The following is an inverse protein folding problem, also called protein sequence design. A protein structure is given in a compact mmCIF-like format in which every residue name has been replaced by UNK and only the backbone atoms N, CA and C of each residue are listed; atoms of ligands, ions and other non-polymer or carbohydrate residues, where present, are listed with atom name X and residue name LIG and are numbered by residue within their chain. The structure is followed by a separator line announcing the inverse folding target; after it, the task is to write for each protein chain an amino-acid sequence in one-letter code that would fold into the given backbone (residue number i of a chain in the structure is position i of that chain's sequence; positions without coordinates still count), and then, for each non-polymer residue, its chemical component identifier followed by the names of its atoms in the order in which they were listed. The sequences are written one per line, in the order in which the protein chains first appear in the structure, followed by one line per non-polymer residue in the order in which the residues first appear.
data_IF_028643515134
#
_entry.id   IF_028643515134
#
_cell.length_a   1.000
_cell.length_b   1.000
_cell.length_c   1.000
_cell.angle_alpha   90.00
_cell.angle_beta   90.00
_cell.angle_gamma   90.00
#
_symmetry.space_group_name_H-M   'P 1'
#
loop_
_entity.id
_entity.type
_entity.pdbx_description
1 polymer ?
#
# COMPACT_ATOMS: atom_id res chain seq x y z
N UNK A 1 -8.18 -27.47 4.95
CA UNK A 1 -6.85 -26.30 5.91
C UNK A 1 -5.58 -26.29 5.34
N UNK A 2 -5.15 -25.08 6.29
CA UNK A 2 -3.67 -25.13 5.66
C UNK A 2 -2.73 -25.72 5.68
N UNK A 3 -1.89 -26.14 4.99
CA UNK A 3 -0.36 -26.74 5.42
C UNK A 3 0.27 -25.52 5.94
N UNK A 4 0.97 -25.69 6.87
CA UNK A 4 2.12 -24.87 7.22
C UNK A 4 3.32 -24.98 7.11
N UNK A 5 3.95 -24.39 6.43
CA UNK A 5 5.39 -24.29 6.27
C UNK A 5 6.29 -23.62 6.65
N UNK A 6 7.04 -23.46 7.70
CA UNK A 6 7.85 -23.01 8.40
C UNK A 6 9.45 -22.78 7.13
N UNK A 7 9.47 -21.56 6.50
CA UNK A 7 10.28 -21.16 5.90
C UNK A 7 11.37 -20.39 6.11
N UNK A 8 11.26 -19.53 7.81
CA UNK A 8 12.71 -19.21 8.17
C UNK A 8 11.88 -19.08 9.65
N UNK A 9 13.10 -19.21 10.65
CA UNK A 9 12.89 -18.79 12.14
C UNK A 9 14.20 -17.29 12.52
N UNK A 10 13.97 -16.72 12.50
CA UNK A 10 14.93 -15.29 12.94
C UNK A 10 15.27 -14.91 14.59
N UNK A 11 16.09 -15.19 15.00
CA UNK A 11 16.23 -14.97 17.02
C UNK A 11 16.41 -13.97 16.80
N UNK A 12 15.46 -12.69 17.72
CA UNK A 12 16.12 -11.52 18.05
C UNK A 12 16.80 -11.64 19.14
N UNK A 13 16.03 -12.61 20.40
CA UNK A 13 17.00 -13.16 21.35
C UNK A 13 16.53 -14.60 21.50
N UNK A 14 17.27 -15.22 22.32
CA UNK A 14 17.13 -16.42 22.60
C UNK A 14 15.55 -16.78 23.23
N UNK A 15 14.41 -16.01 23.67
CA UNK A 15 13.20 -16.20 23.83
C UNK A 15 12.21 -15.26 23.17
N UNK A 16 13.18 -14.54 21.87
CA UNK A 16 11.82 -13.98 21.25
C UNK A 16 12.81 -13.99 19.78
N UNK A 17 11.50 -14.25 18.64
CA UNK A 17 11.85 -15.10 17.67
C UNK A 17 10.19 -14.07 16.43
N UNK A 18 10.81 -14.39 14.92
CA UNK A 18 10.26 -13.49 14.04
C UNK A 18 10.47 -15.14 13.40
N UNK A 19 8.87 -15.69 13.00
CA UNK A 19 9.01 -17.03 12.42
C UNK A 19 8.19 -16.17 10.76
N UNK A 20 8.98 -17.00 10.11
CA UNK A 20 7.97 -16.78 8.40
C UNK A 20 7.58 -18.23 8.14
N UNK A 21 6.55 -17.86 7.87
CA UNK A 21 5.95 -19.19 7.54
C UNK A 21 5.12 -18.70 5.91
N UNK A 22 5.01 -20.14 4.98
CA UNK A 22 4.36 -20.24 4.35
C UNK A 22 2.96 -21.04 4.35
N UNK A 23 1.85 -20.42 4.17
CA UNK A 23 0.37 -21.04 4.24
C UNK A 23 -0.02 -21.47 3.04
N UNK A 24 -0.51 -22.73 2.72
CA UNK A 24 -0.37 -23.75 1.34
C UNK A 24 -2.09 -24.26 1.24
N UNK A 25 -2.61 -24.39 0.29
CA UNK A 25 -3.91 -25.02 0.33
C UNK A 25 -4.31 -24.80 -1.14
N UNK A 26 -4.32 -26.52 -1.76
CA UNK A 26 -4.38 -26.51 -3.32
C UNK A 26 -3.64 -25.80 -3.53
N UNK A 27 -3.39 -24.85 -4.72
CA UNK A 27 -2.26 -24.55 -5.60
C UNK A 27 -2.81 -23.06 -5.11
N UNK A 28 -3.08 -22.60 -3.96
CA UNK A 28 -2.58 -21.25 -3.06
C UNK A 28 -1.83 -21.10 -2.19
N UNK A 29 -0.83 -20.20 -2.00
CA UNK A 29 0.07 -20.25 -0.85
C UNK A 29 0.16 -18.44 -0.69
N UNK A 30 0.35 -18.44 0.55
CA UNK A 30 0.26 -16.94 1.37
C UNK A 30 1.37 -16.99 2.40
N UNK A 31 2.35 -16.18 2.31
CA UNK A 31 3.50 -16.26 3.60
C UNK A 31 3.16 -14.75 4.75
N UNK A 32 3.05 -15.11 5.51
CA UNK A 32 2.82 -14.46 7.21
C UNK A 32 4.00 -14.50 8.00
N UNK A 33 4.12 -13.70 8.71
CA UNK A 33 5.16 -13.16 9.66
C UNK A 33 4.43 -13.65 11.51
N UNK A 34 5.33 -14.25 12.11
CA UNK A 34 4.62 -14.37 13.82
C UNK A 34 6.91 -13.89 14.17
N UNK A 35 5.54 -13.29 15.01
CA UNK A 35 6.40 -12.53 16.22
C UNK A 35 6.42 -13.03 17.54
N UNK A 36 6.97 -14.08 18.14
CA UNK A 36 6.50 -15.00 19.29
C UNK A 36 7.68 -14.10 20.95
N UNK A 37 6.92 -13.14 21.65
CA UNK A 37 7.33 -12.86 22.77
C UNK A 37 7.56 -13.72 23.64
N UNK A 38 8.41 -14.14 24.21
CA UNK A 38 8.73 -15.18 25.29
C UNK A 38 8.32 -16.34 25.48
N UNK A 39 7.74 -17.11 24.12
CA UNK A 39 6.77 -18.22 24.31
C UNK A 39 5.49 -18.44 24.67
N UNK A 40 5.27 -16.76 25.02
CA UNK A 40 3.68 -16.28 25.74
C UNK A 40 3.03 -15.70 25.38
N UNK A 41 3.48 -14.84 24.05
CA UNK A 41 2.64 -13.78 22.84
C UNK A 41 3.25 -14.01 21.91
N UNK A 42 2.03 -14.24 21.09
CA UNK A 42 2.31 -14.24 19.57
C UNK A 42 2.02 -13.23 18.83
N UNK A 43 2.33 -12.97 18.17
CA UNK A 43 1.76 -11.60 17.36
C UNK A 43 1.61 -11.92 15.84
N UNK A 44 0.24 -11.77 14.74
CA UNK A 44 0.12 -12.25 13.69
C UNK A 44 0.69 -11.31 13.06
N UNK A 45 1.20 -11.06 11.50
CA UNK A 45 1.47 -10.14 10.56
C UNK A 45 0.99 -10.33 9.16
N UNK A 46 0.21 -9.58 8.73
CA UNK A 46 -0.47 -10.35 7.25
C UNK A 46 0.98 -10.12 6.20
N UNK A 47 2.09 -8.77 6.48
CA UNK A 47 2.68 -8.71 5.50
C UNK A 47 4.20 -8.15 6.60
N UNK A 48 5.04 -8.08 5.85
CA UNK A 48 6.44 -7.55 6.34
C UNK A 48 6.76 -6.08 6.87
N UNK A 49 5.65 -5.46 6.15
CA UNK A 49 6.03 -3.87 6.48
C UNK A 49 5.25 -4.02 7.82
N UNK A 50 3.88 -4.64 8.33
CA UNK A 50 3.36 -4.47 9.35
C UNK A 50 4.44 -5.39 10.45
N UNK A 51 4.91 -5.80 10.13
CA UNK A 51 6.62 -6.09 11.18
C UNK A 51 7.04 -4.97 11.54
N UNK A 52 7.40 -4.59 10.29
CA UNK A 52 8.38 -3.35 10.68
C UNK A 52 8.10 -2.16 11.34
N UNK A 53 6.40 -1.43 10.81
CA UNK A 53 6.25 -0.96 11.55
C UNK A 53 5.50 -1.10 12.97
N UNK A 54 5.36 -2.33 13.46
CA UNK A 54 5.10 -2.56 14.72
C UNK A 54 6.65 -2.48 15.41
N UNK A 55 7.91 -2.31 15.14
CA UNK A 55 9.22 -2.85 15.22
C UNK A 55 9.98 -0.91 15.50
N UNK A 56 9.59 -0.87 14.55
CA UNK A 56 9.95 0.95 14.41
C UNK A 56 8.91 2.24 15.08
N UNK A 57 7.44 1.85 14.68
CA UNK A 57 6.49 2.94 15.28
C UNK A 57 5.93 2.38 16.46
N UNK A 58 5.99 1.16 17.40
CA UNK A 58 5.12 0.09 18.04
C UNK A 58 3.75 0.22 18.04
N UNK A 59 3.37 0.16 16.01
CA UNK A 59 1.95 -0.28 16.19
C UNK A 59 1.42 -1.52 16.16
N UNK A 60 1.00 -1.78 16.90
CA UNK A 60 0.09 -3.31 17.25
C UNK A 60 -0.93 -3.96 16.18
N UNK A 61 -0.31 -4.95 15.88
CA UNK A 61 -1.44 -5.81 14.71
C UNK A 61 -2.52 -6.23 15.54
N UNK A 62 -3.66 -6.45 14.34
CA UNK A 62 -4.74 -5.89 14.73
C UNK A 62 -4.98 -8.27 14.89
N UNK A 63 -4.22 -8.77 15.34
CA UNK A 63 -4.35 -10.20 15.82
C UNK A 63 -2.94 -10.75 16.58
N UNK A 64 -3.33 -10.98 17.75
CA UNK A 64 -2.44 -11.81 18.87
C UNK A 64 -2.95 -12.55 19.65
N UNK A 65 -2.02 -14.05 20.12
CA UNK A 65 -2.38 -14.92 20.69
C UNK A 65 -1.84 -15.08 21.95
N UNK A 66 -2.00 -15.77 22.89
CA UNK A 66 -1.39 -16.43 24.10
C UNK A 66 -1.53 -17.65 24.48
N UNK A 67 -1.61 -18.14 23.02
CA UNK A 67 -1.43 -20.20 23.36
C UNK A 67 -0.66 -20.23 21.43
N UNK A 68 0.11 -21.10 21.33
CA UNK A 68 0.40 -21.65 20.48
C UNK A 68 -0.97 -22.26 19.49
N UNK A 69 -1.35 -23.03 20.36
CA UNK A 69 -2.53 -23.69 19.90
C UNK A 69 -3.56 -22.53 19.42
N UNK A 70 -4.14 -21.73 19.82
CA UNK A 70 -4.75 -20.89 18.97
C UNK A 70 -4.63 -19.73 18.09
N UNK A 71 -2.74 -20.04 17.62
CA UNK A 71 -2.17 -19.29 16.89
C UNK A 71 -2.56 -20.37 15.77
N UNK A 72 -1.91 -21.75 16.26
CA UNK A 72 -2.33 -22.87 14.92
C UNK A 72 -3.74 -23.13 14.63
N UNK A 73 -4.36 -22.86 15.55
CA UNK A 73 -5.82 -23.22 14.90
C UNK A 73 -6.93 -21.98 14.25
N UNK A 74 -5.58 -20.96 14.07
CA UNK A 74 -6.10 -19.62 13.35
C UNK A 74 -5.39 -20.02 11.74
N UNK A 75 -4.21 -20.13 12.31
CA UNK A 75 -3.44 -20.09 10.86
C UNK A 75 -4.04 -21.05 9.82
N UNK A 76 -4.28 -22.80 10.31
CA UNK A 76 -4.74 -23.18 9.84
C UNK A 76 -6.49 -23.53 9.21
N UNK A 77 -7.41 -21.96 9.60
CA UNK A 77 -8.48 -21.63 9.28
C UNK A 77 -8.37 -20.70 8.72
N UNK A 78 -6.91 -19.80 8.28
CA UNK A 78 -6.78 -18.43 7.96
C UNK A 78 -7.33 -18.54 6.63
N UNK A 79 -8.24 -17.42 5.61
CA UNK A 79 -8.20 -17.58 4.68
C UNK A 79 -6.83 -17.17 3.35
N UNK A 80 -6.73 -18.33 2.74
CA UNK A 80 -4.82 -18.03 1.86
C UNK A 80 -5.46 -17.68 0.87
N UNK A 81 -6.62 -17.77 -0.03
CA UNK A 81 -6.90 -17.41 -1.46
C UNK A 81 -7.83 -16.06 -1.30
N UNK A 82 -7.48 -15.72 -2.55
CA UNK A 82 -8.02 -13.92 -2.86
C UNK A 82 -8.80 -13.37 -1.92
N UNK A 83 -8.13 -13.53 -0.46
CA UNK A 83 -8.88 -11.95 0.48
C UNK A 83 -7.76 -11.33 -0.35
N UNK A 84 -8.75 -10.45 -0.72
CA UNK A 84 -8.57 -9.10 -1.21
C UNK A 84 -7.43 -8.39 0.20
N UNK A 85 -6.23 -8.49 0.22
CA UNK A 85 -4.97 -8.23 1.39
C UNK A 85 -4.37 -7.76 0.22
N UNK A 86 -3.83 -7.47 -0.93
CA UNK A 86 -3.44 -6.28 -1.39
C UNK A 86 -3.81 -4.65 -1.43
N UNK A 87 -3.31 -4.34 -0.18
CA UNK A 87 -3.98 -2.79 -0.18
C UNK A 87 -3.49 -2.69 -1.45
N UNK A 88 -4.19 -1.71 -1.93
CA UNK A 88 -4.09 -1.10 -3.05
C UNK A 88 -3.43 0.77 -2.62
N UNK A 89 -2.91 1.16 -3.65
CA UNK A 89 -2.14 2.39 -3.83
C UNK A 89 -2.84 3.55 -3.70
N UNK A 90 -3.71 4.81 -3.30
CA UNK A 90 -4.79 5.38 -3.82
C UNK A 90 -3.26 6.69 -3.95
N UNK A 91 -3.27 6.96 -5.04
CA UNK A 91 -2.78 8.62 -5.13
C UNK A 91 -4.07 9.73 -5.05
N UNK A 92 -3.63 10.25 -4.06
CA UNK A 92 -4.42 11.69 -3.84
C UNK A 92 -3.47 13.04 -4.13
N UNK A 93 -4.72 13.70 -5.52
CA UNK A 93 -4.00 15.05 -6.02
C UNK A 93 -5.36 15.88 -5.67
N UNK A 94 -5.28 17.01 -5.98
CA UNK A 94 -5.65 18.63 -5.97
C UNK A 94 -6.06 19.59 -6.95
N UNK A 95 -6.99 20.15 -7.45
CA UNK A 95 -6.67 21.29 -8.63
C UNK A 95 -7.13 22.53 -8.04
N UNK A 96 -6.22 23.88 -8.05
CA UNK A 96 -7.18 25.02 -7.50
C UNK A 96 -7.20 26.30 -9.05
N UNK A 97 -8.23 26.63 -8.88
CA UNK A 97 -9.02 27.29 -10.19
C UNK A 97 -8.23 28.62 -9.94
N UNK A 98 -8.52 29.54 -10.67
CA UNK A 98 -8.26 30.95 -10.58
C UNK A 98 -8.21 31.74 -9.34
N UNK A 99 -9.52 31.42 -9.12
CA UNK A 99 -9.67 31.98 -7.59
C UNK A 99 -9.26 31.09 -6.41
N UNK A 100 -8.76 30.17 -6.50
CA UNK A 100 -8.01 29.30 -5.46
C UNK A 100 -8.89 28.35 -4.86
N UNK A 101 -10.15 28.18 -5.10
CA UNK A 101 -11.01 27.19 -4.61
C UNK A 101 -10.24 25.46 -4.91
N UNK A 102 -10.30 25.08 -3.89
CA UNK A 102 -9.54 23.18 -3.68
C UNK A 102 -10.65 22.61 -4.59
N UNK A 103 -10.45 21.52 -4.97
CA UNK A 103 -11.24 20.21 -5.54
C UNK A 103 -9.96 19.03 -5.36
N UNK A 104 -10.73 17.81 -4.61
CA UNK A 104 -9.59 16.85 -4.19
C UNK A 104 -10.33 15.70 -5.43
N UNK A 105 -9.34 15.29 -5.15
CA UNK A 105 -9.52 13.72 -6.24
C UNK A 105 -8.37 12.73 -5.81
N UNK A 106 -8.86 11.42 -6.06
CA UNK A 106 -8.50 10.00 -5.96
C UNK A 106 -7.99 9.34 -7.22
N UNK A 107 -6.69 8.49 -7.54
CA UNK A 107 -6.75 6.98 -8.25
C UNK A 107 -6.09 6.24 -7.39
N UNK A 108 -6.76 4.77 -7.57
CA UNK A 108 -6.79 3.92 -6.73
C UNK A 108 -6.26 2.65 -7.67
N UNK A 109 -4.84 2.47 -7.27
CA UNK A 109 -3.88 1.29 -8.22
C UNK A 109 -4.03 0.08 -7.86
N UNK A 110 -4.31 -1.02 -8.42
CA UNK A 110 -3.18 -2.13 -7.75
C UNK A 110 -1.78 -1.84 -7.29
N UNK A 111 -1.59 -3.07 -6.19
CA UNK A 111 -0.32 -2.41 -5.68
C UNK A 111 0.29 -4.24 -5.61
N UNK A 112 0.52 -5.17 -6.45
CA UNK A 112 0.86 -6.48 -6.40
C UNK A 112 2.18 -6.05 -6.03
N UNK A 113 3.17 -5.16 -6.13
CA UNK A 113 4.43 -4.96 -5.99
C UNK A 113 4.64 -4.64 -4.32
N UNK A 114 3.94 -4.67 -3.62
CA UNK A 114 3.98 -3.84 -2.23
C UNK A 114 4.69 -2.36 -2.06
N UNK A 115 4.34 -1.76 -2.44
CA UNK A 115 4.92 -0.54 -3.19
C UNK A 115 5.13 0.35 -2.27
N UNK A 116 5.79 0.36 -1.01
CA UNK A 116 5.26 1.83 -0.02
C UNK A 116 5.29 3.11 -0.67
N UNK A 117 4.22 3.72 0.18
CA UNK A 117 3.15 5.21 -0.25
C UNK A 117 4.54 5.86 0.15
N UNK A 118 5.59 5.80 0.78
CA UNK A 118 7.02 6.91 0.50
C UNK A 118 7.59 6.67 -0.47
N UNK A 119 7.59 5.38 -0.64
CA UNK A 119 9.03 5.17 -2.12
C UNK A 119 7.89 5.47 -3.46
N UNK A 120 6.79 4.82 -3.39
CA UNK A 120 5.62 5.49 -4.70
C UNK A 120 6.08 7.14 -4.28
N UNK A 121 5.88 7.73 -3.39
CA UNK A 121 5.89 9.51 -3.95
C UNK A 121 6.61 9.96 -4.21
N UNK A 122 8.52 9.37 -3.78
CA UNK A 122 9.69 9.39 -4.10
C UNK A 122 9.82 9.70 -5.70
N UNK A 123 9.43 8.15 -5.90
CA UNK A 123 9.68 7.85 -7.85
C UNK A 123 8.32 9.37 -8.56
N UNK A 124 7.27 9.12 -8.20
CA UNK A 124 6.47 10.26 -8.59
C UNK A 124 7.03 11.84 -8.59
N UNK A 125 6.98 12.62 -7.33
CA UNK A 125 8.16 13.67 -7.50
C UNK A 125 9.34 13.91 -7.90
N UNK A 126 10.11 13.03 -8.64
CA UNK A 126 10.77 12.94 -9.71
C UNK A 126 10.27 13.05 -11.22
N UNK A 127 8.88 12.96 -11.52
CA UNK A 127 8.42 13.31 -12.91
C UNK A 127 7.56 14.58 -12.66
N UNK A 128 7.38 14.99 -11.53
CA UNK A 128 6.54 16.14 -11.59
C UNK A 128 7.13 17.38 -11.92
N UNK A 129 6.33 18.57 -12.55
CA UNK A 129 6.42 20.11 -12.91
C UNK A 129 7.33 20.62 -11.37
N UNK A 130 8.48 20.97 -11.16
CA UNK A 130 8.89 22.07 -9.86
C UNK A 130 8.59 21.00 -8.88
N UNK A 131 8.60 19.62 -8.57
CA UNK A 131 8.10 18.70 -7.66
C UNK A 131 7.01 18.35 -6.94
N UNK A 132 5.83 19.45 -7.38
CA UNK A 132 4.64 19.82 -7.23
C UNK A 132 3.68 19.20 -8.22
N UNK A 133 4.08 19.68 -9.54
CA UNK A 133 2.56 20.05 -9.97
C UNK A 133 2.81 18.80 -11.31
N UNK A 134 1.56 18.32 -11.64
CA UNK A 134 1.21 17.42 -13.12
C UNK A 134 0.46 18.17 -14.20
N UNK A 135 0.02 17.57 -15.28
CA UNK A 135 -1.37 17.39 -15.83
C UNK A 135 -1.95 15.94 -15.86
N UNK A 136 -2.96 15.70 -15.31
CA UNK A 136 -3.59 14.31 -14.93
C UNK A 136 -4.00 13.71 -16.40
N UNK A 137 -4.07 14.80 -17.40
CA UNK A 137 -4.61 13.70 -18.63
C UNK A 137 -2.93 13.24 -19.28
N UNK A 138 -2.01 13.58 -19.66
CA UNK A 138 -0.81 13.24 -19.55
C UNK A 138 -0.40 11.74 -18.90
N UNK A 139 -0.90 12.18 -17.93
CA UNK A 139 -0.60 10.30 -17.72
C UNK A 139 -2.05 9.60 -17.35
N UNK A 140 -2.98 10.02 -18.31
CA UNK A 140 -4.12 8.90 -18.51
C UNK A 140 -4.88 9.26 -16.44
N UNK A 141 -5.25 10.17 -16.46
CA UNK A 141 -5.44 10.41 -14.80
C UNK A 141 -6.80 11.37 -15.01
N UNK A 142 -7.95 11.30 -14.31
CA UNK A 142 -9.40 12.26 -14.57
C UNK A 142 -8.60 13.54 -13.66
N UNK A 143 -9.48 14.25 -15.11
CA UNK A 143 -9.10 15.75 -14.82
C UNK A 143 -10.12 16.30 -13.47
N UNK A 144 -9.80 17.08 -12.40
CA UNK A 144 -10.70 17.95 -11.51
C UNK A 144 -11.30 19.12 -11.80
N UNK A 145 -11.99 18.82 -12.63
CA UNK A 145 -12.61 19.96 -12.80
C UNK A 145 -14.50 20.26 -12.66
N UNK A 146 -14.78 20.33 -11.44
CA UNK A 146 -16.38 20.36 -11.09
C UNK A 146 -17.07 21.77 -11.75
N UNK A 147 -16.45 22.95 -11.90
CA UNK A 147 -16.82 23.76 -12.28
C UNK A 147 -16.36 24.33 -14.06
N UNK A 148 -17.31 24.97 -14.56
CA UNK A 148 -17.27 25.35 -16.19
C UNK A 148 -15.85 26.22 -16.19
N UNK A 149 -14.82 25.93 -17.32
CA UNK A 149 -13.29 26.23 -16.99
C UNK A 149 -13.34 27.48 -17.71
N UNK A 150 -12.27 28.37 -17.01
CA UNK A 150 -12.79 29.61 -17.41
C UNK A 150 -10.91 30.05 -18.18
N UNK A 151 -11.10 30.01 -19.17
CA UNK A 151 -9.54 30.15 -20.23
C UNK A 151 -9.21 31.31 -19.62
N UNK A 152 -8.90 32.11 -19.05
CA UNK A 152 -8.46 33.50 -18.80
C UNK A 152 -7.66 33.22 -17.04
N UNK A 153 -8.26 32.65 -15.98
CA UNK A 153 -7.72 32.17 -15.49
C UNK A 153 -7.55 30.78 -15.22
N UNK A 154 -8.12 29.95 -15.91
CA UNK A 154 -7.82 28.48 -15.24
C UNK A 154 -6.30 27.78 -15.86
N UNK A 155 -5.94 26.96 -14.93
CA UNK A 155 -4.81 26.36 -15.82
C UNK A 155 -5.30 24.38 -15.96
N UNK A 156 -4.32 24.02 -15.98
CA UNK A 156 -4.71 22.57 -16.57
C UNK A 156 -3.50 21.47 -15.23
N UNK A 157 -3.09 22.32 -14.12
CA UNK A 157 -2.12 21.87 -13.43
C UNK A 157 -3.02 21.45 -12.26
N UNK A 158 -2.17 20.35 -11.59
CA UNK A 158 -2.74 19.51 -10.59
C UNK A 158 -1.79 19.49 -9.82
N UNK A 159 -2.32 19.39 -8.70
CA UNK A 159 -0.94 19.63 -7.27
C UNK A 159 -1.06 17.99 -6.63
N UNK A 160 -0.02 17.16 -7.12
CA UNK A 160 0.74 16.35 -5.67
C UNK A 160 0.04 16.34 -4.40
N UNK A 161 -0.89 15.59 -3.55
CA UNK A 161 -0.97 15.11 -2.24
C UNK A 161 -0.81 14.64 -1.73
N UNK A 162 -0.05 13.39 -2.22
CA UNK A 162 0.48 12.22 -2.07
C UNK A 162 0.27 10.90 -1.94
N UNK A 163 0.78 9.23 -1.79
CA UNK A 163 0.48 8.45 -1.82
C UNK A 163 -0.34 8.05 -0.24
N UNK A 164 -1.13 6.86 -0.38
CA UNK A 164 -1.80 5.98 0.95
C UNK A 164 -2.23 4.86 1.00
N UNK A 165 -1.81 3.66 1.56
CA UNK A 165 -2.32 2.26 1.40
C UNK A 165 -3.98 2.44 1.88
N UNK A 166 -4.89 1.51 0.78
CA UNK A 166 -6.08 1.45 0.85
C UNK A 166 -6.51 0.28 0.59
N UNK A 167 -8.16 -0.32 1.24
CA UNK A 167 -8.64 -1.02 0.70
C UNK A 167 -9.80 -1.23 0.17
N UNK A 168 -10.37 0.46 -0.54
CA UNK A 168 -11.08 0.66 -1.60
C UNK A 168 -10.72 0.02 -2.81
N UNK A 169 -12.16 -0.18 -3.65
CA UNK A 169 -12.41 -0.77 -4.93
C UNK A 169 -10.84 -0.36 -6.05
N UNK A 170 -10.25 -0.63 -7.16
CA UNK A 170 -9.73 -0.53 -7.86
C UNK A 170 -10.03 0.75 -8.74
N UNK A 171 -10.01 2.01 -9.27
CA UNK A 171 -10.13 2.99 -10.17
C UNK A 171 -9.38 3.05 -11.74
N UNK A 172 -8.32 2.37 -11.51
CA UNK A 172 -7.71 1.97 -12.29
C UNK A 172 -6.68 1.16 -12.53
N UNK A 173 -6.88 -0.02 -13.83
CA UNK A 173 -6.47 -1.13 -13.56
C UNK A 173 -5.26 -1.25 -14.55
N UNK A 174 -4.31 -0.24 -14.58
CA UNK A 174 -2.78 -0.18 -14.41
C UNK A 174 -2.25 -0.82 -13.04
N UNK A 175 -1.80 -1.41 -13.02
CA UNK A 175 -0.83 -1.57 -11.61
C UNK A 175 0.41 -0.17 -11.43
N UNK A 176 0.64 -0.24 -9.71
CA UNK A 176 1.16 1.29 -9.84
C UNK A 176 2.60 1.11 -10.13
N UNK A 177 3.35 0.34 -10.27
CA UNK A 177 4.76 0.19 -10.78
C UNK A 177 4.79 0.11 -12.06
N UNK A 178 3.39 -0.29 -12.72
CA UNK A 178 3.35 0.11 -14.39
C UNK A 178 2.66 1.13 -14.59
N UNK A 179 1.94 1.86 -13.83
CA UNK A 179 1.98 3.17 -13.59
C UNK A 179 3.41 4.57 -13.43
N UNK A 180 4.05 4.07 -12.40
CA UNK A 180 5.25 5.29 -12.15
C UNK A 180 6.91 5.04 -13.80
N UNK A 181 6.64 4.03 -13.88
CA UNK A 181 7.14 3.34 -14.97
C UNK A 181 7.37 4.20 -16.38
N UNK A 182 5.47 4.49 -16.76
CA UNK A 182 5.12 4.84 -17.90
C UNK A 182 5.15 6.39 -18.02
N UNK A 183 4.87 6.86 -16.80
CA UNK A 183 4.93 8.22 -16.69
C UNK A 183 5.93 9.32 -17.54
N UNK A 184 6.01 10.22 -17.97
CA UNK A 184 6.93 11.08 -18.07
C UNK A 184 6.97 12.16 -17.75
N UNK A 185 8.53 12.93 -17.17
CA UNK A 185 8.29 14.07 -16.78
C UNK A 185 7.76 15.01 -17.07
N UNK A 186 7.01 15.79 -16.10
CA UNK A 186 6.21 17.29 -16.60
C UNK A 186 7.18 17.87 -17.32
N UNK A 187 6.82 19.30 -18.52
CA UNK A 187 7.49 19.52 -18.77
C UNK A 187 7.91 21.29 -18.11
N UNK A 188 9.11 21.40 -17.81
CA UNK A 188 10.07 22.57 -17.18
C UNK A 188 9.41 23.86 -18.21
N UNK A 189 8.87 25.30 -17.94
CA UNK A 189 8.63 25.77 -18.60
C UNK A 189 9.87 26.88 -18.69
#
# INVERSE_FOLDING_TARGET
MNKIIPVSTEYISPSRTIEILNLVRFEENRQVYIYNYEGKHFRFFESLIGLIQFFESGIEPVVSFESEKDLDDFLEKLPIGNAKTTLNLKLNYLYRDGANYKQFGAVIFPNPSFLSPTKASEILREKLISNEFFVPQDWGLPRLHHHPYDPEIDHEWHEFDGFELTDEEVTDKRDVTEFLERIEKGYEI
#
